data_IF_595987954738
#
_entry.id   IF_595987954738
#
_cell.length_a   1.000
_cell.length_b   1.000
_cell.length_c   1.000
_cell.angle_alpha   90.00
_cell.angle_beta   90.00
_cell.angle_gamma   90.00
#
_symmetry.space_group_name_H-M   'P 1'
#
loop_
_entity.id
_entity.type
_entity.pdbx_description
1 polymer ?
#
# COMPACT_ATOMS: atom_id res chain seq x y z
N UNK A 1 2.45 7.10 -14.94
CA UNK A 1 1.44 6.96 -13.85
C UNK A 1 -0.10 5.93 -15.11
N UNK A 2 0.36 4.58 -14.68
CA UNK A 2 -0.40 3.34 -15.88
C UNK A 2 -0.77 2.12 -14.51
N UNK A 3 0.60 2.33 -13.85
CA UNK A 3 1.07 1.10 -12.82
C UNK A 3 -0.24 1.12 -11.45
N UNK A 4 -0.72 2.03 -10.88
CA UNK A 4 -1.13 2.22 -9.77
C UNK A 4 -2.67 1.77 -9.87
N UNK A 5 -3.96 1.71 -11.13
CA UNK A 5 -4.94 1.49 -10.91
C UNK A 5 -4.80 -0.19 -10.94
N UNK A 6 -3.90 -0.94 -11.53
CA UNK A 6 -4.02 -2.49 -10.95
C UNK A 6 -3.64 -2.95 -9.66
N UNK A 7 -3.17 -2.21 -8.87
CA UNK A 7 -3.13 -2.47 -7.65
C UNK A 7 -4.57 -2.46 -6.63
N UNK A 8 -5.44 -1.53 -7.10
CA UNK A 8 -6.84 -1.69 -6.51
C UNK A 8 -7.18 -2.47 -7.20
N UNK A 9 -7.33 -2.67 -8.49
CA UNK A 9 -8.87 -3.37 -9.06
C UNK A 9 -8.44 -4.97 -9.17
N UNK A 10 -6.95 -5.58 -8.51
CA UNK A 10 -6.85 -6.84 -8.32
C UNK A 10 -7.10 -7.27 -7.03
N UNK A 11 -7.66 -6.27 -5.88
CA UNK A 11 -7.95 -6.83 -4.72
C UNK A 11 -9.27 -7.29 -4.26
N UNK A 12 -10.04 -7.87 -5.48
CA UNK A 12 -10.95 -8.75 -5.24
C UNK A 12 -10.88 -10.41 -5.98
N UNK A 13 -9.60 -10.99 -6.30
CA UNK A 13 -9.27 -11.79 -7.22
C UNK A 13 -8.73 -13.07 -6.37
N UNK A 14 -8.18 -12.95 -4.94
CA UNK A 14 -7.40 -14.21 -4.43
C UNK A 14 -6.62 -13.67 -3.13
N UNK A 15 -6.86 -14.65 -2.45
CA UNK A 15 -5.95 -14.28 -1.24
C UNK A 15 -6.76 -13.40 0.15
N UNK A 16 -7.87 -13.88 1.16
CA UNK A 16 -7.53 -15.04 2.01
C UNK A 16 -8.43 -15.37 2.75
N UNK A 17 -9.19 -16.63 2.46
CA UNK A 17 -9.67 -17.46 3.29
C UNK A 17 -11.22 -16.81 3.73
N UNK A 18 -12.02 -16.00 2.96
CA UNK A 18 -13.30 -16.14 3.05
C UNK A 18 -14.14 -17.37 2.45
N UNK A 19 -14.21 -18.00 3.64
CA UNK A 19 -15.11 -19.27 3.26
C UNK A 19 -15.68 -19.72 2.05
N UNK A 20 -15.20 -18.94 1.01
CA UNK A 20 -16.07 -19.65 -0.17
C UNK A 20 -15.11 -20.76 -1.15
N UNK A 21 -15.55 -22.00 -0.63
CA UNK A 21 -14.87 -23.21 -1.37
C UNK A 21 -15.43 -22.55 -3.12
N UNK A 22 -13.68 -22.86 -3.19
CA UNK A 22 -13.42 -22.74 -5.10
C UNK A 22 -12.69 -23.52 -5.35
N UNK A 23 -12.24 -24.99 -5.28
CA UNK A 23 -11.67 -26.02 -5.79
C UNK A 23 -11.40 -25.81 -6.67
N UNK A 24 -10.81 -24.98 -7.71
CA UNK A 24 -10.47 -25.03 -9.30
C UNK A 24 -8.81 -24.67 -8.88
N UNK A 25 -8.07 -25.33 -9.89
CA UNK A 25 -6.57 -25.50 -9.95
C UNK A 25 -6.18 -24.44 -10.39
N UNK A 26 -7.24 -23.44 -11.15
CA UNK A 26 -6.81 -22.07 -11.48
C UNK A 26 -6.69 -21.13 -10.73
N UNK A 27 -7.57 -21.43 -9.63
CA UNK A 27 -7.64 -20.50 -8.04
C UNK A 27 -6.70 -20.59 -7.36
N UNK A 28 -5.92 -21.87 -7.69
CA UNK A 28 -4.63 -22.09 -6.67
C UNK A 28 -3.05 -21.33 -7.68
N UNK A 29 -3.60 -21.38 -8.54
CA UNK A 29 -2.22 -20.91 -9.59
C UNK A 29 -2.49 -19.35 -9.80
N UNK A 30 -3.54 -18.12 -9.36
CA UNK A 30 -3.53 -16.91 -8.90
C UNK A 30 -3.07 -16.86 -7.55
N UNK A 31 -3.48 -17.85 -6.74
CA UNK A 31 -2.92 -17.76 -5.22
C UNK A 31 -1.52 -17.31 -5.26
N UNK A 32 -0.76 -18.79 -5.78
CA UNK A 32 0.49 -18.59 -5.99
C UNK A 32 1.07 -17.89 -6.38
N UNK A 33 0.66 -17.01 -7.63
CA UNK A 33 1.15 -15.33 -8.09
C UNK A 33 0.89 -14.68 -7.76
N UNK A 34 0.40 -14.38 -6.68
CA UNK A 34 -0.17 -13.18 -6.01
C UNK A 34 0.42 -13.84 -4.79
N UNK A 35 1.41 -14.52 -3.97
CA UNK A 35 2.29 -14.54 -2.91
C UNK A 35 2.95 -14.18 -3.68
N UNK A 36 3.94 -14.75 -4.53
CA UNK A 36 5.34 -13.97 -5.57
C UNK A 36 5.14 -13.09 -5.42
N UNK A 37 4.02 -12.50 -6.36
CA UNK A 37 3.98 -11.02 -6.39
C UNK A 37 4.61 -9.97 -5.41
N UNK A 38 3.61 -10.41 -4.06
CA UNK A 38 3.77 -9.74 -2.77
C UNK A 38 4.87 -9.61 -2.16
N UNK A 39 5.43 -11.02 -2.63
CA UNK A 39 7.15 -11.05 -1.92
C UNK A 39 7.96 -10.33 -2.44
N UNK A 40 7.82 -9.86 -3.56
CA UNK A 40 9.09 -9.78 -4.68
C UNK A 40 8.80 -7.75 -4.19
N UNK A 41 7.21 -7.34 -4.17
CA UNK A 41 6.72 -6.18 -3.51
C UNK A 41 7.51 -5.72 -2.42
N UNK A 42 7.60 -6.63 -1.47
CA UNK A 42 7.87 -6.29 -0.02
C UNK A 42 9.91 -6.26 -0.61
N UNK A 43 10.23 -7.14 -1.09
CA UNK A 43 11.94 -7.04 -1.28
C UNK A 43 12.13 -5.58 -2.21
N UNK A 44 11.29 -5.00 -2.62
CA UNK A 44 11.32 -3.79 -3.70
C UNK A 44 11.35 -2.31 -2.20
N UNK A 45 10.60 -2.97 -1.76
CA UNK A 45 9.82 -2.02 -1.06
C UNK A 45 11.37 -1.23 0.12
N UNK A 46 11.90 -3.09 0.74
CA UNK A 46 13.42 -2.74 1.13
C UNK A 46 13.78 -2.16 0.84
N UNK A 47 14.35 -1.99 -0.33
CA UNK A 47 15.32 -1.54 -1.38
C UNK A 47 14.93 0.04 -0.94
N UNK A 48 13.78 0.52 -1.47
CA UNK A 48 13.09 1.95 -1.44
C UNK A 48 13.13 2.73 -0.05
N UNK A 49 12.55 2.18 0.68
CA UNK A 49 12.67 2.60 1.82
C UNK A 49 14.08 3.28 2.71
N UNK A 50 15.23 3.11 2.04
CA UNK A 50 15.87 4.18 2.64
C UNK A 50 16.74 5.05 1.25
N UNK A 51 16.10 5.22 0.58
CA UNK A 51 16.06 6.25 -0.27
C UNK A 51 15.30 7.48 -0.19
N UNK A 52 15.53 8.77 -0.52
CA UNK A 52 14.67 9.85 -0.39
C UNK A 52 13.00 9.71 -0.52
N UNK A 53 12.16 10.13 0.36
CA UNK A 53 11.10 9.65 0.93
C UNK A 53 10.31 10.68 -0.86
N UNK A 54 9.44 9.76 -1.39
CA UNK A 54 8.60 10.23 -1.77
C UNK A 54 7.28 9.73 -1.66
N UNK A 55 5.98 10.47 -2.19
CA UNK A 55 4.66 10.37 -2.12
C UNK A 55 4.31 8.94 -2.54
N UNK A 56 4.72 8.59 -2.93
CA UNK A 56 4.82 6.97 -4.29
C UNK A 56 5.32 6.00 -3.10
N UNK A 57 6.49 6.31 -2.16
CA UNK A 57 6.80 5.41 -1.04
C UNK A 57 5.82 5.13 -0.04
N UNK A 58 5.35 6.18 0.62
CA UNK A 58 4.09 6.45 1.37
C UNK A 58 3.23 5.38 0.62
N UNK A 59 2.92 5.80 -0.27
CA UNK A 59 1.37 5.15 -0.82
C UNK A 59 1.89 3.47 -1.12
N UNK A 60 2.85 2.86 -1.18
CA UNK A 60 3.23 1.79 -1.61
C UNK A 60 3.38 0.59 -0.26
N UNK A 61 4.23 1.52 0.93
CA UNK A 61 3.58 1.33 2.06
C UNK A 61 2.14 1.04 2.38
N UNK A 62 1.49 2.02 2.23
CA UNK A 62 -0.06 1.73 2.50
C UNK A 62 -0.62 0.35 2.02
N UNK A 63 -0.25 0.34 0.61
CA UNK A 63 -0.52 -0.94 -0.03
C UNK A 63 -0.48 -2.13 0.53
N UNK A 64 1.34 -2.42 0.95
CA UNK A 64 1.48 -3.75 1.44
C UNK A 64 0.92 -3.25 2.94
N UNK A 65 0.68 -2.94 3.74
CA UNK A 65 -0.44 -2.81 5.07
C UNK A 65 -1.75 -3.44 4.65
N UNK A 66 -2.59 -2.67 3.94
CA UNK A 66 -3.64 -3.34 3.31
C UNK A 66 -3.83 -4.62 2.90
N UNK A 67 -2.96 -5.01 1.92
CA UNK A 67 -2.40 -6.36 1.16
C UNK A 67 -2.22 -7.25 2.46
N UNK A 68 -1.74 -7.33 3.51
CA UNK A 68 -1.44 -8.19 4.41
C UNK A 68 -2.42 -8.09 5.71
N UNK A 69 -3.38 -7.01 5.87
CA UNK A 69 -4.67 -7.15 6.74
C UNK A 69 -5.53 -7.78 6.10
N UNK A 70 -5.60 -7.52 4.39
CA UNK A 70 -6.49 -8.52 4.38
C UNK A 70 -6.27 -10.08 4.31
N UNK A 71 -5.04 -10.42 4.39
CA UNK A 71 -4.35 -11.75 4.82
C UNK A 71 -4.33 -12.05 5.95
N UNK A 72 -5.33 -11.58 6.86
CA UNK A 72 -4.98 -11.85 8.10
C UNK A 72 -3.35 -11.92 8.77
N UNK A 73 -2.91 -11.25 8.40
CA UNK A 73 -1.20 -11.05 8.65
C UNK A 73 -1.11 -9.71 9.33
N UNK A 74 -2.14 -9.19 10.08
CA UNK A 74 -2.61 -8.02 10.73
C UNK A 74 -1.15 -7.00 11.16
N UNK A 75 -0.46 -7.92 12.29
CA UNK A 75 0.66 -7.68 12.96
C UNK A 75 2.48 -7.61 11.81
N UNK A 76 2.01 -8.33 10.76
CA UNK A 76 2.87 -7.63 9.41
C UNK A 76 2.33 -6.35 8.57
N UNK A 77 0.96 -6.44 8.85
CA UNK A 77 0.33 -4.72 7.70
C UNK A 77 0.68 -3.85 8.87
N UNK A 78 0.47 -4.02 10.21
CA UNK A 78 0.97 -2.59 11.11
C UNK A 78 2.37 -2.16 10.95
N UNK A 79 3.49 -3.40 10.59
CA UNK A 79 4.90 -2.34 9.91
C UNK A 79 5.08 -2.11 9.20
N UNK A 80 4.31 -1.96 8.13
CA UNK A 80 4.27 -1.00 7.10
C UNK A 80 3.01 0.16 7.46
N UNK A 81 2.66 0.26 7.70
CA UNK A 81 1.43 1.14 8.55
C UNK A 81 2.26 2.57 9.57
N UNK A 82 3.15 1.58 9.95
CA UNK A 82 3.92 2.66 11.06
C UNK A 82 4.73 3.12 10.38
N UNK A 83 5.32 2.52 9.08
CA UNK A 83 6.61 2.84 8.56
C UNK A 83 6.08 4.05 7.56
N UNK A 84 4.71 3.63 7.11
CA UNK A 84 4.10 4.95 5.90
C UNK A 84 3.80 6.25 7.10
N UNK A 85 3.63 6.26 8.49
CA UNK A 85 3.25 7.20 9.02
C UNK A 85 4.10 7.97 9.21
N UNK A 86 5.69 7.20 9.48
CA UNK A 86 6.70 7.94 9.88
C UNK A 86 7.11 8.77 8.63
N UNK A 87 7.57 8.24 7.68
CA UNK A 87 7.53 8.52 6.15
C UNK A 87 6.90 10.01 6.30
N UNK A 88 5.31 9.43 6.31
CA UNK A 88 4.47 11.25 6.01
C UNK A 88 5.03 12.07 7.18
N UNK A 89 5.65 12.17 8.13
CA UNK A 89 5.92 12.99 9.06
C UNK A 89 6.86 13.77 8.41
N UNK A 90 7.83 12.77 8.36
CA UNK A 90 9.57 13.01 7.79
C UNK A 90 9.02 13.89 6.57
N UNK A 91 8.44 13.67 5.72
CA UNK A 91 7.98 14.09 4.15
C UNK A 91 7.51 15.56 4.12
N UNK A 92 6.99 15.55 5.69
CA UNK A 92 5.88 16.83 5.99
C UNK A 92 4.63 16.92 4.86
N UNK A 93 4.05 15.67 5.04
CA UNK A 93 2.56 15.05 4.45
C UNK A 93 1.58 16.44 4.65
N UNK A 94 1.66 16.26 6.39
CA UNK A 94 0.92 17.47 6.79
C UNK A 94 0.89 18.76 7.00
N UNK A 95 2.24 18.77 6.21
CA UNK A 95 2.50 20.52 6.68
C UNK A 95 1.42 21.32 5.71
N UNK A 96 0.70 22.18 6.36
CA UNK A 96 -0.41 23.35 5.14
C UNK A 96 0.91 24.16 4.70
N UNK A 97 2.06 24.49 4.85
CA UNK A 97 2.86 25.41 4.10
C UNK A 97 3.66 24.71 3.00
N UNK A 98 3.12 23.68 3.18
CA UNK A 98 3.95 22.71 1.41
C UNK A 98 2.84 22.63 0.57
N UNK A 99 2.11 22.81 1.12
CA UNK A 99 0.36 22.55 -0.07
C UNK A 99 0.17 23.86 -0.97
N UNK A 100 0.84 24.64 -0.49
CA UNK A 100 1.03 26.30 -0.61
C UNK A 100 1.71 26.12 -2.66
N UNK A 101 2.52 25.34 -2.99
CA UNK A 101 3.41 24.72 -3.71
C UNK A 101 3.57 23.85 -4.97
N UNK A 102 2.09 23.09 -4.93
CA UNK A 102 1.92 22.05 -5.54
C UNK A 102 1.14 22.42 -6.54
N UNK A 103 0.86 21.46 -7.72
CA UNK A 103 0.14 21.65 -8.36
C UNK A 103 -1.36 20.85 -7.98
N UNK A 104 -2.10 21.16 -8.53
CA UNK A 104 -3.91 21.03 -8.59
C UNK A 104 -3.59 19.25 -7.87
N UNK A 105 -3.64 18.18 -8.67
CA UNK A 105 -3.30 17.36 -9.04
C UNK A 105 -2.46 16.51 -8.36
N UNK A 106 -1.50 17.02 -8.05
CA UNK A 106 -0.23 16.71 -6.52
C UNK A 106 -0.77 16.81 -5.18
N UNK A 107 -1.46 18.05 -5.06
CA UNK A 107 -2.07 18.19 -3.82
C UNK A 107 -3.01 17.47 -3.29
N UNK A 108 -3.78 16.70 -4.65
CA UNK A 108 -4.76 15.49 -4.78
C UNK A 108 -4.22 14.09 -4.15
N UNK A 109 -3.36 14.14 -4.59
CA UNK A 109 -3.00 13.10 -3.99
C UNK A 109 -2.36 13.10 -2.94
N UNK A 110 -2.02 14.13 -2.52
CA UNK A 110 -1.05 14.49 -1.24
C UNK A 110 -2.73 14.10 0.02
N UNK A 111 -3.28 14.85 -0.48
CA UNK A 111 -4.38 14.86 0.36
C UNK A 111 -4.89 13.56 0.95
N UNK A 112 -5.60 12.69 -0.19
CA UNK A 112 -6.20 11.39 -0.52
C UNK A 112 -4.97 11.01 0.61
N UNK A 113 -3.88 10.42 0.20
CA UNK A 113 -2.22 9.49 1.04
C UNK A 113 -3.00 10.08 2.37
N UNK A 114 -2.86 11.28 2.53
CA UNK A 114 -2.87 11.99 4.08
C UNK A 114 -4.24 11.55 4.77
N UNK A 115 -5.44 11.51 4.25
CA UNK A 115 -6.85 10.81 4.58
C UNK A 115 -6.32 9.13 4.68
N UNK A 116 -5.99 8.65 3.94
CA UNK A 116 -5.59 7.25 4.16
C UNK A 116 -4.98 6.90 5.21
N UNK A 117 -3.85 7.55 5.46
CA UNK A 117 -3.40 7.41 6.64
C UNK A 117 -3.64 7.83 7.73
N UNK A 118 -4.30 8.32 8.11
CA UNK A 118 -5.25 8.86 8.96
C UNK A 118 -6.20 7.84 9.54
N UNK A 119 -6.79 7.10 8.59
CA UNK A 119 -7.84 5.63 8.40
C UNK A 119 -7.39 4.67 8.77
N UNK A 120 -6.37 4.57 8.20
CA UNK A 120 -5.46 3.30 8.84
C UNK A 120 -4.48 2.93 9.51
N UNK A 121 -4.09 4.23 10.65
CA UNK A 121 -3.61 4.40 11.74
C UNK A 121 -4.21 4.12 12.91
N UNK A 122 -5.47 4.76 13.19
CA UNK A 122 -6.23 4.74 14.42
C UNK A 122 -7.01 3.33 14.44
#
# INVERSE_FOLDING_TARGET
>A
MWYFKLAVLLAPVGQCDIGLVLHSEKTRQWRALGYEFLAEAKKLWDLEKDRPILITTIQAALVLSVTLNVCSAEALGMRYTRAAVAMAIDHGLYDESNAQRKSEPIQQAHDFTAWCLHNWSM
#
